data_IF_246422639713
#
_entry.id   IF_246422639713
#
_cell.length_a   1.000
_cell.length_b   1.000
_cell.length_c   1.000
_cell.angle_alpha   90.00
_cell.angle_beta   90.00
_cell.angle_gamma   90.00
#
_symmetry.space_group_name_H-M   'P 1'
#
loop_
_entity.id
_entity.type
_entity.pdbx_description
1 polymer ?
#
# COMPACT_ATOMS: atom_id res chain seq x y z
N UNK A 1 -11.34 -45.83 63.15
CA UNK A 1 -10.00 -45.70 62.33
C UNK A 1 -10.64 -44.61 60.84
N UNK A 2 -10.21 -43.33 60.55
CA UNK A 2 -10.51 -42.74 60.03
C UNK A 2 -9.41 -42.04 59.29
N UNK A 3 -9.05 -42.55 57.97
CA UNK A 3 -7.42 -41.98 57.12
C UNK A 3 -7.94 -41.14 56.41
N UNK A 4 -7.00 -40.12 56.50
CA UNK A 4 -6.92 -38.30 56.68
C UNK A 4 -6.94 -38.67 54.79
N UNK A 5 -7.92 -38.06 54.08
CA UNK A 5 -8.08 -37.79 52.63
C UNK A 5 -7.70 -36.34 52.31
N UNK A 6 -6.92 -35.44 53.13
CA UNK A 6 -6.89 -33.87 52.96
C UNK A 6 -5.40 -33.49 51.68
N UNK A 7 -4.79 -34.81 51.71
CA UNK A 7 -3.71 -34.35 51.07
C UNK A 7 -3.64 -34.27 49.17
N UNK A 8 -4.62 -35.03 48.68
CA UNK A 8 -4.88 -34.78 47.33
C UNK A 8 -5.58 -33.71 46.65
N UNK A 9 -6.27 -32.52 46.91
CA UNK A 9 -6.88 -31.48 46.41
C UNK A 9 -5.83 -30.21 46.43
N UNK A 10 -5.29 -30.31 47.36
CA UNK A 10 -3.87 -28.83 47.12
C UNK A 10 -3.40 -28.94 46.04
N UNK A 11 -2.85 -30.31 45.20
CA UNK A 11 -1.60 -30.32 44.28
C UNK A 11 -2.53 -30.56 42.87
N UNK A 12 -3.93 -30.68 42.80
CA UNK A 12 -4.71 -30.38 41.63
C UNK A 12 -4.98 -28.86 41.35
N UNK A 13 -5.03 -28.24 42.17
CA UNK A 13 -5.25 -26.71 42.40
C UNK A 13 -4.23 -25.89 41.75
N UNK A 14 -2.89 -26.34 42.25
CA UNK A 14 -1.85 -25.70 41.80
C UNK A 14 -1.26 -26.15 40.48
N UNK A 15 -1.43 -27.27 39.90
CA UNK A 15 -1.29 -27.79 38.53
C UNK A 15 -2.24 -27.27 37.59
N UNK A 16 -3.23 -26.75 38.02
CA UNK A 16 -4.22 -26.20 37.25
C UNK A 16 -4.26 -24.93 36.68
N UNK A 17 -3.48 -23.88 37.49
CA UNK A 17 -3.39 -22.29 37.96
C UNK A 17 -1.65 -22.61 36.84
N UNK A 18 -0.72 -23.31 37.45
CA UNK A 18 0.06 -23.10 35.97
C UNK A 18 0.12 -23.32 34.53
N UNK A 19 -0.78 -24.55 34.41
CA UNK A 19 -1.27 -25.21 33.11
C UNK A 19 -1.85 -23.94 32.69
N UNK A 20 -2.79 -23.06 32.92
CA UNK A 20 -3.30 -21.99 32.34
C UNK A 20 -2.74 -21.11 32.29
N UNK A 21 -1.59 -20.65 33.05
CA UNK A 21 -0.28 -20.12 32.59
C UNK A 21 0.10 -19.71 31.88
N UNK A 22 0.57 -21.02 32.01
CA UNK A 22 1.56 -21.73 30.58
C UNK A 22 0.45 -21.59 29.43
N UNK A 23 -1.07 -21.57 28.99
CA UNK A 23 -1.39 -21.88 28.35
C UNK A 23 -1.81 -20.17 27.26
N UNK A 24 -2.05 -19.59 28.47
CA UNK A 24 -2.32 -17.99 28.19
C UNK A 24 -0.91 -17.34 27.84
N UNK A 25 0.54 -17.79 28.23
CA UNK A 25 1.15 -17.22 27.64
C UNK A 25 2.01 -17.47 26.29
N UNK A 26 1.39 -19.39 26.29
CA UNK A 26 1.58 -19.63 24.94
C UNK A 26 0.65 -18.71 24.07
N UNK A 27 -0.66 -18.46 24.49
CA UNK A 27 -1.68 -17.62 23.70
C UNK A 27 -0.78 -16.17 23.19
N UNK A 28 -0.83 -15.61 23.86
CA UNK A 28 -0.01 -14.25 23.94
C UNK A 28 0.87 -14.21 23.69
N UNK A 29 2.26 -15.17 23.22
CA UNK A 29 3.15 -15.34 22.44
C UNK A 29 3.13 -15.26 21.02
N UNK A 30 1.70 -16.21 20.79
CA UNK A 30 1.42 -16.55 19.49
C UNK A 30 0.72 -15.23 18.95
N UNK A 31 -0.09 -14.55 19.65
CA UNK A 31 -0.30 -12.97 18.99
C UNK A 31 0.54 -11.93 19.08
N UNK A 32 1.66 -12.48 19.32
CA UNK A 32 2.69 -10.82 19.20
C UNK A 32 3.16 -10.21 18.15
N UNK A 33 3.82 -9.31 17.58
CA UNK A 33 4.50 -8.74 16.00
C UNK A 33 5.46 -9.78 16.23
N UNK A 34 6.46 -10.06 17.46
CA UNK A 34 7.56 -11.50 17.34
C UNK A 34 7.20 -12.56 16.19
N UNK A 35 5.86 -13.13 16.62
CA UNK A 35 5.47 -14.50 15.58
C UNK A 35 5.03 -13.68 14.73
N UNK A 36 4.51 -12.90 13.86
CA UNK A 36 4.28 -12.63 12.49
C UNK A 36 5.19 -12.11 11.98
N UNK A 37 6.68 -11.88 12.32
CA UNK A 37 7.57 -11.47 11.70
C UNK A 37 8.09 -13.47 11.62
N UNK A 38 8.43 -14.24 12.38
CA UNK A 38 8.53 -15.28 12.40
C UNK A 38 8.17 -16.14 11.31
N UNK A 39 6.65 -15.89 11.34
CA UNK A 39 5.62 -16.23 10.19
C UNK A 39 6.19 -15.97 9.09
N UNK A 40 6.11 -14.63 8.69
CA UNK A 40 6.81 -14.12 7.15
C UNK A 40 8.13 -14.94 6.69
N UNK A 41 9.10 -14.92 7.79
CA UNK A 41 10.27 -15.71 7.95
C UNK A 41 10.06 -16.91 7.11
N UNK A 42 9.13 -17.48 7.51
CA UNK A 42 9.22 -19.42 7.08
C UNK A 42 8.27 -19.06 5.99
N UNK A 43 7.64 -17.77 5.14
CA UNK A 43 6.71 -17.94 4.22
C UNK A 43 7.65 -17.75 2.92
N UNK A 44 8.03 -18.51 1.94
CA UNK A 44 8.98 -17.82 1.08
C UNK A 44 8.25 -16.92 0.15
N UNK A 45 6.84 -16.84 -0.18
CA UNK A 45 6.46 -15.65 -0.58
C UNK A 45 6.35 -14.58 -0.31
N UNK A 46 5.77 -14.34 1.21
CA UNK A 46 5.99 -13.52 1.82
C UNK A 46 7.50 -12.72 1.52
N UNK A 47 8.51 -13.56 1.91
CA UNK A 47 9.96 -12.75 1.83
C UNK A 47 10.09 -12.71 0.13
N UNK A 48 10.20 -13.06 -0.70
CA UNK A 48 10.00 -12.63 -2.05
C UNK A 48 9.49 -10.99 -2.03
N UNK A 49 7.76 -11.00 -2.14
CA UNK A 49 7.18 -9.74 -1.63
C UNK A 49 7.51 -8.77 -0.73
N UNK A 50 8.63 -8.45 0.50
CA UNK A 50 9.13 -8.51 0.94
C UNK A 50 10.41 -8.06 0.67
N UNK A 51 11.53 -8.54 -0.41
CA UNK A 51 12.72 -8.06 -1.26
C UNK A 51 12.40 -6.89 -2.35
N UNK A 52 11.19 -7.30 -2.67
CA UNK A 52 10.74 -6.59 -4.17
C UNK A 52 10.18 -5.10 -3.24
N UNK A 53 9.21 -5.10 -2.60
CA UNK A 53 9.23 -3.67 -1.64
C UNK A 53 10.55 -3.06 -1.09
N UNK A 54 11.40 -3.65 -0.03
CA UNK A 54 12.53 -3.08 -0.13
C UNK A 54 13.25 -2.45 -0.96
N UNK A 55 13.77 -3.32 -2.21
CA UNK A 55 14.12 -2.35 -3.16
C UNK A 55 13.34 -1.62 -3.76
N UNK A 56 12.52 -1.85 -4.07
CA UNK A 56 11.38 -0.63 -4.85
C UNK A 56 11.52 0.81 -4.10
N UNK A 57 11.15 0.38 -2.70
CA UNK A 57 11.38 1.58 -2.07
C UNK A 57 12.55 2.13 -1.58
N UNK A 58 13.73 1.78 -1.70
CA UNK A 58 15.13 2.14 -1.47
C UNK A 58 15.50 2.52 -2.83
N UNK A 59 14.55 2.31 -3.89
CA UNK A 59 15.13 2.92 -5.48
C UNK A 59 14.48 4.07 -5.22
N UNK A 60 13.24 3.90 -4.58
CA UNK A 60 11.97 5.33 -4.51
C UNK A 60 12.62 6.44 -3.41
N UNK A 61 13.23 6.54 -2.16
CA UNK A 61 13.63 7.10 -1.44
C UNK A 61 15.52 7.57 -1.93
N UNK A 62 16.32 6.90 -2.84
CA UNK A 62 17.35 7.56 -3.37
C UNK A 62 17.03 8.35 -4.58
N UNK A 63 15.96 7.91 -5.26
CA UNK A 63 15.17 8.90 -6.32
C UNK A 63 14.69 10.21 -5.79
N UNK A 64 13.91 10.44 -4.74
CA UNK A 64 13.64 11.41 -3.91
C UNK A 64 14.20 12.14 -3.47
N UNK A 65 15.25 11.74 -2.72
CA UNK A 65 16.56 12.49 -1.89
C UNK A 65 17.34 13.14 -3.13
N UNK A 66 17.54 12.35 -4.50
CA UNK A 66 18.17 12.94 -5.37
C UNK A 66 17.66 13.95 -6.34
N UNK A 67 16.16 13.66 -6.27
CA UNK A 67 15.63 15.09 -6.91
C UNK A 67 15.05 15.60 -6.31
N UNK A 68 14.69 15.91 -4.81
CA UNK A 68 14.39 16.80 -3.96
C UNK A 68 15.57 17.61 -3.18
N UNK A 69 16.45 17.25 -2.77
CA UNK A 69 17.56 17.73 -2.01
C UNK A 69 19.16 17.46 -2.95
N UNK A 70 19.48 16.72 -3.99
CA UNK A 70 20.46 17.11 -4.51
C UNK A 70 20.22 17.55 -6.16
N UNK A 71 18.43 18.21 -6.25
CA UNK A 71 18.75 18.27 -7.76
C UNK A 71 19.02 17.93 -8.90
N UNK A 72 18.50 16.48 -8.63
CA UNK A 72 19.73 15.82 -9.89
C UNK A 72 20.81 15.43 -9.98
N UNK A 73 21.62 15.70 -9.07
CA UNK A 73 22.99 15.39 -9.09
C UNK A 73 23.48 14.03 -9.28
N UNK A 74 22.79 13.25 -8.64
CA UNK A 74 23.09 11.72 -8.60
C UNK A 74 22.99 11.10 -10.48
N UNK A 75 21.88 12.17 -10.75
CA UNK A 75 21.47 11.76 -12.67
C UNK A 75 22.58 11.87 -13.15
N UNK A 76 22.69 13.08 -13.05
CA UNK A 76 23.93 13.98 -13.85
C UNK A 76 24.91 13.21 -13.78
N UNK A 77 25.49 13.04 -12.50
CA UNK A 77 27.05 12.52 -12.67
C UNK A 77 26.80 11.24 -13.01
N UNK A 78 26.17 10.16 -12.81
CA UNK A 78 25.66 8.81 -13.13
C UNK A 78 25.32 8.42 -14.16
N UNK A 79 24.30 9.05 -14.92
CA UNK A 79 23.83 8.73 -15.86
C UNK A 79 23.53 10.00 -16.55
N UNK A 80 22.12 10.10 -16.68
CA UNK A 80 21.32 11.53 -17.73
C UNK A 80 20.47 12.10 -16.60
N UNK A 81 19.95 13.18 -17.26
CA UNK A 81 18.60 14.04 -16.61
C UNK A 81 17.42 13.27 -16.47
N UNK A 82 16.32 12.93 -15.76
CA UNK A 82 15.45 12.45 -16.21
C UNK A 82 14.26 13.15 -16.75
N UNK A 83 14.64 14.51 -16.75
CA UNK A 83 13.48 15.25 -17.27
C UNK A 83 13.64 16.22 -18.23
N UNK A 84 14.80 16.48 -19.01
CA UNK A 84 15.72 16.81 -19.42
C UNK A 84 16.12 15.94 -20.71
N UNK A 85 15.97 16.33 -22.06
CA UNK A 85 16.69 15.48 -23.21
C UNK A 85 16.70 16.97 -24.20
N UNK A 86 16.72 16.55 -25.53
CA UNK A 86 17.32 14.90 -25.99
C UNK A 86 18.98 14.63 -25.49
N UNK A 87 19.08 13.47 -24.75
CA UNK A 87 20.57 12.68 -24.74
C UNK A 87 21.03 12.03 -25.67
N UNK A 88 20.18 11.06 -26.96
CA UNK A 88 20.65 10.79 -27.65
C UNK A 88 19.04 10.75 -28.77
N UNK A 89 18.89 9.83 -30.20
CA UNK A 89 18.36 9.97 -30.73
C UNK A 89 16.86 9.30 -30.20
N UNK A 90 15.59 9.97 -30.85
CA UNK A 90 14.73 9.94 -30.05
C UNK A 90 13.66 8.54 -30.69
N UNK A 91 12.98 7.71 -29.49
CA UNK A 91 12.40 6.26 -29.69
C UNK A 91 13.63 5.38 -30.67
N UNK A 92 14.78 5.29 -29.87
CA UNK A 92 15.45 4.02 -30.06
C UNK A 92 15.17 2.77 -29.12
N UNK A 93 15.75 1.85 -29.75
CA UNK A 93 14.96 0.43 -29.28
C UNK A 93 15.93 0.11 -28.41
N UNK A 94 16.06 -0.52 -27.14
CA UNK A 94 16.64 -1.32 -26.02
C UNK A 94 17.88 -2.20 -26.88
N UNK A 95 19.06 -2.21 -26.22
CA UNK A 95 20.36 -2.11 -26.81
C UNK A 95 20.49 -3.69 -27.54
N UNK A 96 21.03 -3.78 -28.88
CA UNK A 96 20.85 -5.19 -29.49
C UNK A 96 19.95 -5.35 -30.35
N UNK A 97 18.32 -4.45 -29.96
CA UNK A 97 17.14 -4.67 -30.28
C UNK A 97 16.74 -3.34 -31.67
N UNK A 98 16.60 -4.33 -32.66
CA UNK A 98 16.24 -3.79 -33.95
C UNK A 98 14.55 -3.37 -33.88
N UNK A 99 14.23 -2.00 -34.45
CA UNK A 99 12.92 -2.10 -34.91
C UNK A 99 12.59 -1.06 -36.15
N UNK A 100 11.72 -1.07 -36.41
CA UNK A 100 11.01 -0.60 -37.85
C UNK A 100 12.04 0.71 -38.51
N UNK A 101 12.47 1.51 -37.57
CA UNK A 101 13.09 2.77 -37.89
C UNK A 101 14.85 2.44 -37.41
N UNK A 102 15.20 1.93 -36.77
CA UNK A 102 16.60 1.16 -36.22
C UNK A 102 17.12 0.38 -36.51
N UNK A 103 18.55 0.22 -37.25
CA UNK A 103 18.99 -1.13 -36.72
C UNK A 103 19.68 -1.54 -35.41
N UNK A 104 19.97 -2.40 -35.17
CA UNK A 104 20.68 -2.98 -33.66
C UNK A 104 22.15 -2.05 -34.04
N UNK A 105 22.79 -1.28 -35.03
CA UNK A 105 24.31 -1.23 -34.95
C UNK A 105 24.11 -0.22 -34.30
N UNK A 106 22.89 0.69 -34.03
CA UNK A 106 22.64 2.09 -33.69
C UNK A 106 22.05 2.52 -32.13
N UNK A 107 22.30 1.39 -31.48
CA UNK A 107 22.51 1.10 -30.02
C UNK A 107 22.90 1.30 -28.99
N UNK A 108 22.91 1.70 -28.17
CA UNK A 108 24.52 2.14 -27.53
C UNK A 108 24.06 1.39 -25.99
N UNK A 109 25.18 0.69 -25.30
CA UNK A 109 25.13 0.95 -23.90
C UNK A 109 25.10 2.18 -22.72
N UNK A 110 25.21 3.08 -22.94
CA UNK A 110 24.94 4.56 -22.74
C UNK A 110 23.13 4.66 -22.34
N UNK A 111 22.11 3.98 -23.45
CA UNK A 111 21.18 3.46 -22.93
C UNK A 111 20.48 2.17 -23.19
N UNK A 112 20.79 1.47 -22.58
CA UNK A 112 20.40 0.12 -22.34
C UNK A 112 19.52 -0.26 -22.70
N UNK A 113 17.99 0.34 -21.83
CA UNK A 113 17.06 0.50 -22.46
C UNK A 113 16.16 1.53 -23.23
N UNK A 114 16.57 1.78 -24.27
CA UNK A 114 16.53 2.73 -25.14
C UNK A 114 16.49 4.27 -24.94
N UNK A 115 15.63 5.41 -25.72
CA UNK A 115 15.15 6.51 -25.62
C UNK A 115 13.80 6.28 -25.50
N UNK A 116 13.11 7.70 -24.92
CA UNK A 116 11.61 8.00 -25.13
C UNK A 116 11.45 8.72 -26.29
N UNK A 117 10.57 9.24 -26.84
CA UNK A 117 9.96 10.23 -27.96
C UNK A 117 10.69 11.77 -27.79
N UNK A 118 11.10 11.88 -26.78
CA UNK A 118 11.96 13.12 -26.40
C UNK A 118 13.80 12.97 -26.52
N UNK A 119 13.63 11.52 -26.62
CA UNK A 119 15.66 11.42 -26.57
C UNK A 119 15.87 11.46 -24.94
N UNK A 120 14.81 11.06 -24.24
CA UNK A 120 15.52 10.55 -22.71
C UNK A 120 15.51 9.39 -22.75
N UNK A 121 16.73 9.02 -21.47
CA UNK A 121 16.76 7.48 -21.09
C UNK A 121 15.78 7.06 -20.65
N UNK A 122 14.81 6.20 -21.40
CA UNK A 122 14.45 5.16 -20.21
C UNK A 122 14.68 4.63 -19.19
N UNK A 123 15.80 3.84 -18.62
CA UNK A 123 15.90 3.01 -17.60
C UNK A 123 16.12 4.72 -16.26
N UNK A 124 17.13 5.05 -17.25
CA UNK A 124 16.66 6.95 -15.61
C UNK A 124 15.05 7.04 -15.11
N UNK A 125 14.00 6.98 -16.83
CA UNK A 125 13.05 7.21 -16.35
C UNK A 125 12.43 6.05 -15.37
N UNK A 126 12.85 5.35 -15.66
CA UNK A 126 12.05 4.15 -14.81
C UNK A 126 12.11 4.30 -13.26
N UNK A 127 14.03 4.54 -13.38
CA UNK A 127 14.04 4.60 -11.82
C UNK A 127 13.46 5.57 -11.08
N UNK A 128 13.49 6.89 -11.36
CA UNK A 128 12.83 7.87 -11.08
C UNK A 128 11.29 7.94 -10.70
N UNK A 129 10.62 7.07 -11.73
CA UNK A 129 9.19 6.73 -12.09
C UNK A 129 8.91 6.10 -10.51
N UNK A 130 9.52 5.71 -10.17
CA UNK A 130 9.19 3.94 -8.59
C UNK A 130 8.93 5.44 -7.58
N UNK A 131 9.91 6.48 -7.80
CA UNK A 131 9.45 7.82 -6.61
C UNK A 131 8.33 8.13 -6.70
N UNK A 132 7.56 7.99 -7.87
CA UNK A 132 5.80 8.39 -7.80
C UNK A 132 5.04 7.41 -7.50
N UNK A 133 5.58 6.06 -7.78
CA UNK A 133 4.84 4.70 -7.49
C UNK A 133 4.70 4.87 -6.53
N UNK A 134 5.62 4.47 -5.59
CA UNK A 134 5.76 4.59 -4.15
C UNK A 134 4.94 5.52 -3.20
N UNK A 135 5.30 7.03 -3.51
CA UNK A 135 4.22 8.18 -2.95
C UNK A 135 3.07 8.18 -3.16
N UNK A 136 2.63 7.66 -4.08
CA UNK A 136 1.04 7.46 -4.54
C UNK A 136 0.34 6.69 -3.51
N UNK A 137 1.24 5.22 -3.57
CA UNK A 137 0.55 3.55 -2.96
C UNK A 137 1.14 4.54 -1.79
N UNK A 138 1.58 5.30 -1.01
CA UNK A 138 2.10 5.33 0.55
C UNK A 138 0.49 6.62 0.79
N UNK A 139 0.60 7.35 0.34
CA UNK A 139 -0.16 8.73 0.72
C UNK A 139 -1.48 8.31 0.14
N UNK A 140 -1.98 8.21 -0.90
CA UNK A 140 -3.56 7.42 -0.97
C UNK A 140 -3.98 6.59 -0.35
N UNK A 141 -3.15 5.52 0.21
CA UNK A 141 -3.50 4.46 0.99
C UNK A 141 -3.63 4.59 2.78
N UNK A 142 -2.97 5.88 2.53
CA UNK A 142 -2.70 6.37 4.59
C UNK A 142 -4.04 7.45 4.65
N UNK A 143 -4.07 8.22 3.42
CA UNK A 143 -5.59 9.07 3.51
C UNK A 143 -7.12 8.24 3.83
N UNK A 144 -6.88 7.24 2.87
CA UNK A 144 -8.20 6.00 2.80
C UNK A 144 -7.90 5.18 4.40
N UNK A 145 -7.37 5.09 5.03
CA UNK A 145 -6.75 4.20 6.04
C UNK A 145 -7.56 4.93 6.86
N UNK A 146 -6.47 6.26 7.24
CA UNK A 146 -6.96 7.04 8.58
C UNK A 146 -8.46 7.72 8.88
N UNK A 147 -8.91 8.19 7.22
CA UNK A 147 -10.40 8.79 7.09
C UNK A 147 -11.04 7.76 7.37
N UNK A 148 -10.81 6.52 7.13
CA UNK A 148 -11.97 4.73 7.14
C UNK A 148 -11.57 4.50 8.37
N UNK A 149 -10.79 4.27 8.80
CA UNK A 149 -10.60 3.85 10.10
C UNK A 149 -11.11 4.56 11.36
N UNK A 150 -11.02 6.12 11.30
CA UNK A 150 -11.59 7.41 12.49
C UNK A 150 -13.25 7.18 12.00
N UNK A 151 -13.91 6.81 10.73
CA UNK A 151 -15.32 7.25 10.19
C UNK A 151 -15.88 5.62 11.13
N UNK A 152 -14.89 4.60 10.33
CA UNK A 152 -15.60 3.06 10.98
C UNK A 152 -15.23 2.94 12.47
N UNK A 153 -14.43 3.57 13.21
CA UNK A 153 -14.42 2.92 14.18
C UNK A 153 -15.53 4.12 15.55
N UNK A 154 -15.60 5.31 14.81
CA UNK A 154 -16.87 5.89 15.54
C UNK A 154 -17.90 5.72 15.23
N UNK A 155 -18.21 4.91 14.41
CA UNK A 155 -19.42 3.99 13.85
C UNK A 155 -19.85 3.16 14.75
N UNK A 156 -19.40 2.33 14.49
CA UNK A 156 -18.78 0.99 15.10
C UNK A 156 -19.33 1.03 16.62
N UNK A 157 -18.08 2.10 17.40
CA UNK A 157 -18.27 2.23 18.99
C UNK A 157 -19.94 3.07 19.67
N UNK A 158 -20.22 3.86 18.87
CA UNK A 158 -21.73 4.45 19.32
C UNK A 158 -22.67 4.15 18.83
N UNK A 159 -22.68 3.08 17.81
CA UNK A 159 -24.08 2.43 17.26
C UNK A 159 -24.92 3.38 16.78
N UNK A 160 -26.25 3.30 16.94
CA UNK A 160 -27.56 3.48 16.16
C UNK A 160 -27.02 4.56 15.43
N UNK A 161 -28.00 5.99 15.74
CA UNK A 161 -27.84 6.86 14.71
C UNK A 161 -27.24 7.35 13.94
N UNK A 162 -25.34 7.15 14.75
CA UNK A 162 -23.76 7.73 14.80
C UNK A 162 -23.75 6.83 13.69
N UNK A 163 -23.67 5.59 13.55
CA UNK A 163 -23.39 4.36 13.08
C UNK A 163 -24.77 5.12 11.55
N UNK A 164 -25.69 5.10 11.39
CA UNK A 164 -26.20 5.07 10.04
C UNK A 164 -25.99 6.12 9.86
N UNK A 165 -26.01 7.65 9.92
CA UNK A 165 -25.61 8.31 9.19
C UNK A 165 -24.01 8.37 8.58
N UNK A 166 -23.14 7.83 9.55
CA UNK A 166 -22.13 7.88 8.51
C UNK A 166 -21.88 6.83 7.96
N UNK A 167 -22.02 5.00 8.06
CA UNK A 167 -22.26 4.70 6.77
C UNK A 167 -23.38 4.65 6.01
N UNK A 168 -24.18 5.58 5.84
CA UNK A 168 -25.06 6.27 4.40
C UNK A 168 -24.12 6.56 3.96
N UNK A 169 -23.11 7.76 4.17
CA UNK A 169 -22.56 8.80 3.82
C UNK A 169 -20.99 7.92 3.16
N UNK A 170 -21.15 6.61 3.77
CA UNK A 170 -19.70 5.75 2.82
C UNK A 170 -20.29 4.92 2.04
N UNK A 171 -21.70 4.37 2.00
CA UNK A 171 -22.48 3.62 1.09
C UNK A 171 -22.47 4.05 -0.27
N UNK A 172 -22.96 5.79 0.04
CA UNK A 172 -23.04 6.82 -1.04
C UNK A 172 -21.74 6.85 -1.78
N UNK A 173 -20.85 7.04 -1.16
CA UNK A 173 -19.46 7.12 -1.61
C UNK A 173 -18.94 5.56 -2.56
N UNK A 174 -19.49 4.62 -1.71
CA UNK A 174 -19.20 3.51 -2.35
C UNK A 174 -20.13 3.41 -3.56
N UNK A 175 -21.08 3.61 -3.51
CA UNK A 175 -21.99 3.76 -4.87
C UNK A 175 -21.41 4.35 -6.03
N UNK A 176 -20.51 5.23 -5.95
CA UNK A 176 -19.82 5.76 -7.17
C UNK A 176 -18.78 4.54 -7.74
N UNK A 177 -18.48 4.67 -9.01
CA UNK A 177 -17.74 3.62 -9.67
C UNK A 177 -16.50 4.86 -9.17
N UNK A 178 -15.36 3.67 -8.69
CA UNK A 178 -14.35 4.16 -8.06
C UNK A 178 -13.64 5.34 -9.05
N UNK A 179 -13.35 4.28 -10.19
CA UNK A 179 -12.45 5.52 -10.96
C UNK A 179 -13.12 6.91 -11.58
N UNK A 180 -14.63 6.74 -11.66
CA UNK A 180 -15.16 7.86 -12.03
C UNK A 180 -15.26 9.12 -10.83
N UNK A 181 -15.50 8.39 -9.73
CA UNK A 181 -15.34 9.30 -8.36
C UNK A 181 -13.48 9.91 -8.39
N UNK A 182 -13.04 9.22 -8.83
CA UNK A 182 -11.14 9.66 -8.86
C UNK A 182 -11.42 10.64 -9.96
N UNK A 183 -11.53 10.11 -11.21
CA UNK A 183 -11.58 11.68 -12.36
C UNK A 183 -12.43 12.97 -12.06
N UNK A 184 -13.58 12.42 -11.56
CA UNK A 184 -14.70 13.53 -11.56
C UNK A 184 -13.76 14.93 -9.90
N UNK A 185 -13.52 13.86 -8.90
CA UNK A 185 -12.61 14.95 -8.26
C UNK A 185 -10.99 15.42 -8.77
N UNK A 186 -10.60 14.87 -9.34
CA UNK A 186 -9.48 15.44 -10.10
C UNK A 186 -10.05 16.74 -11.42
N UNK A 187 -11.20 16.35 -11.55
CA UNK A 187 -11.78 17.67 -12.80
C UNK A 187 -12.17 18.82 -12.07
N UNK A 188 -12.92 17.93 -11.07
CA UNK A 188 -13.51 19.80 -10.46
C UNK A 188 -12.82 20.35 -9.34
N UNK A 189 -11.41 19.58 -8.79
CA UNK A 189 -10.65 20.36 -7.95
C UNK A 189 -9.14 20.88 -8.91
N UNK A 190 -8.66 20.64 -9.96
CA UNK A 190 -7.39 20.98 -10.80
C UNK A 190 -8.27 20.83 -12.05
N UNK A 191 -9.16 21.82 -12.43
CA UNK A 191 -9.31 21.64 -14.51
C UNK A 191 -8.12 21.51 -15.11
N UNK A 192 -7.19 21.76 -14.72
CA UNK A 192 -6.06 22.70 -15.37
C UNK A 192 -5.65 21.42 -15.50
N UNK A 193 -5.40 20.71 -14.61
CA UNK A 193 -4.09 19.43 -14.08
C UNK A 193 -3.01 19.60 -13.95
N UNK A 194 -2.82 20.99 -13.39
CA UNK A 194 -1.88 21.68 -12.76
C UNK A 194 -0.97 20.31 -12.01
N UNK A 195 -1.66 20.00 -11.12
CA UNK A 195 -1.47 19.07 -9.92
C UNK A 195 -2.17 18.03 -9.87
N UNK A 196 -2.39 17.64 -10.94
CA UNK A 196 -3.96 16.77 -11.13
C UNK A 196 -2.87 15.40 -10.80
N UNK A 197 -1.75 15.02 -10.26
CA UNK A 197 -1.44 13.87 -9.56
C UNK A 197 -1.61 14.01 -8.18
N UNK A 198 -1.28 15.00 -7.34
CA UNK A 198 -1.94 15.10 -5.92
C UNK A 198 -3.36 15.03 -5.54
N UNK A 199 -4.18 15.68 -6.45
CA UNK A 199 -5.80 15.83 -6.58
C UNK A 199 -6.08 13.93 -6.76
N UNK A 200 -5.57 13.23 -7.92
CA UNK A 200 -5.64 11.89 -7.70
C UNK A 200 -5.31 10.81 -6.76
N UNK A 201 -4.50 11.47 -5.98
CA UNK A 201 -3.80 10.38 -4.89
C UNK A 201 -4.93 11.01 -3.40
N UNK A 202 -5.32 11.96 -3.40
CA UNK A 202 -6.25 12.57 -2.75
C UNK A 202 -7.50 11.83 -2.84
N UNK A 203 -8.05 11.86 -4.15
CA UNK A 203 -9.22 11.10 -4.63
C UNK A 203 -9.43 9.92 -4.48
N UNK A 204 -7.85 9.08 -4.92
CA UNK A 204 -7.65 7.36 -4.78
C UNK A 204 -8.35 7.34 -2.75
N UNK A 205 -7.57 8.07 -2.18
CA UNK A 205 -7.83 7.97 -0.55
C UNK A 205 -9.22 8.21 -0.46
N UNK A 206 -9.80 9.65 -0.69
CA UNK A 206 -11.20 9.17 -0.23
C UNK A 206 -12.09 8.19 -0.78
N UNK A 207 -11.74 7.82 -2.20
CA UNK A 207 -12.46 6.69 -2.53
C UNK A 207 -12.36 4.70 -1.97
N UNK A 208 -10.97 5.10 -1.36
CA UNK A 208 -10.91 3.88 -0.68
C UNK A 208 -11.10 3.88 0.82
N UNK A 209 -11.79 4.83 1.35
CA UNK A 209 -12.29 5.35 2.85
C UNK A 209 -13.11 3.73 3.10
N UNK A 210 -14.50 3.76 2.47
CA UNK A 210 -15.50 2.61 2.34
C UNK A 210 -14.62 1.66 2.94
N UNK A 211 -14.05 1.07 2.17
CA UNK A 211 -13.21 -0.25 2.51
C UNK A 211 -13.02 -0.46 3.94
N UNK A 212 -12.20 0.07 4.54
CA UNK A 212 -11.67 0.64 5.43
C UNK A 212 -12.53 0.68 6.82
N UNK A 213 -13.44 1.51 6.52
CA UNK A 213 -14.81 2.13 7.72
C UNK A 213 -15.33 0.86 8.18
N UNK A 214 -16.12 0.32 6.91
CA UNK A 214 -16.83 -0.92 7.28
C UNK A 214 -15.59 -2.30 7.59
N UNK A 215 -13.99 -2.74 7.89
CA UNK A 215 -13.51 -3.37 8.31
C UNK A 215 -13.04 -3.32 9.34
N UNK A 216 -12.72 -1.96 9.66
CA UNK A 216 -13.04 -1.50 11.29
C UNK A 216 -14.18 -1.36 12.16
N UNK A 217 -15.29 -1.40 11.41
CA UNK A 217 -16.45 -0.86 12.02
C UNK A 217 -17.04 -2.46 12.54
N UNK A 218 -16.70 -3.75 11.45
CA UNK A 218 -16.91 -4.76 11.98
C UNK A 218 -15.77 -5.28 13.41
N UNK A 219 -14.94 -5.10 13.02
CA UNK A 219 -14.14 -5.38 14.70
C UNK A 219 -14.52 -4.37 15.39
N UNK A 220 -14.63 -3.34 15.82
CA UNK A 220 -15.14 -2.39 16.76
C UNK A 220 -16.28 -3.08 17.30
N UNK A 221 -17.42 -3.36 16.73
CA UNK A 221 -18.80 -4.29 17.05
C UNK A 221 -18.29 -5.60 18.09
N UNK A 222 -17.09 -6.36 18.09
CA UNK A 222 -16.62 -7.36 18.88
C UNK A 222 -16.39 -6.69 19.90
N UNK A 223 -14.73 -5.71 19.57
CA UNK A 223 -13.69 -5.35 20.41
C UNK A 223 -14.59 -4.39 21.20
N UNK A 224 -15.60 -3.69 21.64
CA UNK A 224 -16.32 -2.75 22.42
C UNK A 224 -16.69 -3.73 23.51
N UNK A 225 -17.41 -4.74 23.31
CA UNK A 225 -18.28 -5.78 24.17
C UNK A 225 -17.22 -6.51 25.60
N UNK A 226 -16.13 -6.44 24.78
CA UNK A 226 -14.94 -7.06 25.85
C UNK A 226 -14.82 -6.39 27.26
N UNK A 227 -14.74 -7.10 28.11
CA UNK A 227 -14.71 -6.57 29.66
C UNK A 227 -13.73 -5.61 30.02
N UNK A 228 -12.67 -5.47 29.42
CA UNK A 228 -11.64 -4.11 29.56
C UNK A 228 -12.23 -3.16 29.08
N UNK A 229 -12.97 -2.91 28.15
CA UNK A 229 -13.59 -1.76 27.35
C UNK A 229 -14.87 -1.10 28.29
N UNK A 230 -15.41 -2.09 29.17
CA UNK A 230 -16.24 -1.65 29.80
C UNK A 230 -15.53 -1.44 31.51
N UNK A 231 -14.39 -2.35 31.51
CA UNK A 231 -13.97 -1.53 33.11
C UNK A 231 -13.66 -0.02 32.85
N UNK A 232 -12.77 0.39 31.38
CA UNK A 232 -12.47 1.57 31.10
C UNK A 232 -13.79 2.21 31.42
N UNK A 233 -14.82 2.11 30.83
CA UNK A 233 -15.99 2.85 31.20
C UNK A 233 -16.87 2.97 32.51
N UNK A 234 -16.64 2.23 32.86
CA UNK A 234 -17.10 2.06 34.45
C UNK A 234 -16.19 3.29 35.45
N UNK A 235 -14.64 3.21 35.15
CA UNK A 235 -13.75 4.03 35.24
C UNK A 235 -13.65 5.09 35.22
N UNK A 236 -15.07 5.79 34.27
CA UNK A 236 -15.40 7.14 34.12
C UNK A 236 -13.96 7.69 32.86
N UNK A 237 -13.28 6.70 32.26
CA UNK A 237 -12.56 7.26 31.02
C UNK A 237 -13.81 7.46 30.32
N UNK A 238 -13.08 8.90 29.46
CA UNK A 238 -13.92 9.42 28.17
C UNK A 238 -13.97 8.52 26.66
N UNK A 239 -14.83 8.64 26.16
CA UNK A 239 -14.84 7.61 25.25
C UNK A 239 -13.56 8.13 23.96
N UNK A 240 -13.23 8.85 23.82
CA UNK A 240 -12.37 9.35 22.78
C UNK A 240 -10.82 8.73 23.25
N UNK A 241 -10.96 8.74 24.60
CA UNK A 241 -9.30 7.69 24.76
C UNK A 241 -9.81 6.58 24.89
N UNK A 242 -11.24 5.68 25.01
CA UNK A 242 -11.36 4.59 24.97
C UNK A 242 -11.45 4.20 23.76
N UNK A 243 -11.99 4.48 22.10
CA UNK A 243 -11.45 4.49 21.45
C UNK A 243 -10.42 4.84 20.62
N UNK A 244 -9.19 5.68 20.92
CA UNK A 244 -8.04 5.63 20.83
C UNK A 244 -7.00 4.83 21.39
N UNK A 245 -7.11 4.36 22.23
CA UNK A 245 -6.24 3.55 23.67
C UNK A 245 -6.36 1.87 23.07
N UNK A 246 -8.08 1.76 23.57
CA UNK A 246 -8.47 0.54 23.41
C UNK A 246 -8.77 -0.05 22.43
N UNK A 247 -9.99 0.21 21.61
CA UNK A 247 -10.84 -0.15 20.42
C UNK A 247 -9.79 -0.17 19.43
N UNK A 248 -9.57 0.76 19.09
CA UNK A 248 -8.39 1.17 17.09
C UNK A 248 -7.17 0.07 17.61
N UNK A 249 -6.34 0.25 18.59
CA UNK A 249 -5.06 -0.63 18.57
C UNK A 249 -5.64 -2.23 18.64
N UNK A 250 -6.49 -2.86 19.25
CA UNK A 250 -7.17 -3.99 19.40
C UNK A 250 -7.92 -4.42 17.88
N UNK A 251 -8.19 -3.82 17.05
CA UNK A 251 -9.19 -3.74 15.80
C UNK A 251 -8.00 -3.44 14.59
N UNK A 252 -6.95 -2.92 14.14
CA UNK A 252 -6.24 -2.74 13.96
C UNK A 252 -5.18 -3.66 12.96
N UNK A 253 -5.09 -5.35 13.62
CA UNK A 253 -4.53 -5.97 12.77
C UNK A 253 -5.00 -6.49 11.02
N UNK A 254 -6.19 -6.64 10.69
CA UNK A 254 -6.39 -6.86 9.89
C UNK A 254 -6.64 -5.40 8.72
N UNK A 255 -6.68 -4.44 9.71
CA UNK A 255 -6.61 -3.18 8.51
C UNK A 255 -5.40 -3.00 7.87
N UNK A 256 -4.35 -3.70 8.78
CA UNK A 256 -3.04 -3.27 8.35
C UNK A 256 -2.85 -4.28 7.42
N UNK A 257 -3.38 -5.39 7.04
CA UNK A 257 -3.39 -6.23 6.19
C UNK A 257 -3.93 -5.69 4.78
N UNK A 258 -5.61 -4.93 4.76
CA UNK A 258 -5.50 -4.43 4.29
C UNK A 258 -5.08 -3.33 2.93
N UNK A 259 -4.47 -2.71 4.31
CA UNK A 259 -3.90 -1.74 3.95
C UNK A 259 -2.43 -1.67 2.60
N UNK A 260 -1.76 -3.25 3.31
CA UNK A 260 -0.74 -3.73 2.63
C UNK A 260 -1.44 -3.93 1.38
N UNK A 261 -2.49 -4.34 0.73
CA UNK A 261 -2.88 -5.15 -0.31
C UNK A 261 -3.53 -3.70 -1.26
N UNK A 262 -3.90 -2.19 -0.51
CA UNK A 262 -4.41 -1.11 -1.29
C UNK A 262 -3.57 -0.17 -1.65
N UNK A 263 -2.08 -0.46 -1.24
CA UNK A 263 -1.26 -0.02 -1.77
C UNK A 263 -0.86 -0.42 -2.89
N UNK A 264 -1.06 -1.50 -2.90
CA UNK A 264 -0.72 -1.73 -4.93
C UNK A 264 -2.17 -1.75 -5.60
N UNK A 265 -2.94 -1.31 -5.43
CA UNK A 265 -4.49 -1.34 -6.08
C UNK A 265 -4.22 0.27 -5.87
N UNK A 266 -4.05 1.19 -5.25
CA UNK A 266 -3.20 2.46 -5.30
C UNK A 266 -2.40 2.53 -6.69
N UNK A 267 -1.34 2.16 -6.56
CA UNK A 267 -0.54 2.92 -7.40
C UNK A 267 -0.64 2.00 -8.72
N UNK A 268 -1.51 0.66 -9.13
CA UNK A 268 -2.19 0.84 -10.23
C UNK A 268 -2.99 1.51 -10.71
N UNK A 269 -4.12 2.32 -9.79
CA UNK A 269 -5.32 2.89 -10.03
C UNK A 269 -4.41 4.31 -10.62
N UNK A 270 -3.40 4.98 -9.75
CA UNK A 270 -3.21 6.19 -10.53
C UNK A 270 -2.02 6.28 -11.35
N UNK A 271 -1.42 4.87 -11.66
CA UNK A 271 -0.66 4.55 -13.07
C UNK A 271 -1.70 4.70 -14.37
N UNK A 272 -2.98 3.98 -14.38
CA UNK A 272 -4.10 3.96 -15.42
C UNK A 272 -4.51 5.56 -14.88
N UNK A 273 -4.69 6.13 -14.30
CA UNK A 273 -5.18 7.72 -14.19
C UNK A 273 -4.33 8.51 -14.87
N UNK A 274 -2.79 8.20 -14.53
CA UNK A 274 -1.62 8.70 -15.43
C UNK A 274 -1.74 8.38 -16.72
N UNK A 275 -2.39 7.22 -17.11
CA UNK A 275 -2.26 7.05 -18.65
C UNK A 275 -3.36 7.50 -19.49
N UNK A 276 -4.48 7.71 -19.02
CA UNK A 276 -5.71 8.48 -19.34
C UNK A 276 -5.64 10.05 -19.17
N UNK A 277 -4.40 10.44 -18.73
CA UNK A 277 -3.94 11.96 -18.93
C UNK A 277 -4.49 12.68 -17.63
N UNK A 278 -4.80 11.66 -16.12
CA UNK A 278 -5.42 13.02 -14.83
C UNK A 278 -4.30 12.55 -13.85
N UNK A 279 -3.60 12.20 -14.10
CA UNK A 279 -2.54 11.62 -13.23
C UNK A 279 -1.17 12.46 -13.15
N UNK A 280 0.20 12.18 -13.33
CA UNK A 280 1.67 12.93 -13.65
C UNK A 280 1.28 13.15 -15.12
N UNK A 281 1.76 14.74 -14.99
CA UNK A 281 1.92 15.51 -15.96
C UNK A 281 2.85 15.49 -16.54
N UNK A 282 3.50 15.55 -18.03
CA UNK A 282 4.78 16.24 -18.13
C UNK A 282 5.53 17.36 -17.48
N UNK A 283 6.59 17.56 -17.13
CA UNK A 283 7.42 16.57 -17.74
C UNK A 283 8.08 15.17 -16.61
N UNK A 284 7.12 15.38 -16.03
CA UNK A 284 7.47 14.88 -14.90
C UNK A 284 8.13 13.24 -15.01
N UNK A 285 8.80 12.26 -14.67
CA UNK A 285 9.03 10.70 -14.92
C UNK A 285 7.80 9.66 -13.72
N UNK A 286 7.01 9.51 -14.64
CA UNK A 286 6.19 8.49 -14.02
C UNK A 286 5.85 7.12 -14.96
N UNK A 287 5.63 5.92 -14.46
CA UNK A 287 5.15 4.71 -15.44
C UNK A 287 3.98 4.96 -15.89
N UNK A 288 3.05 5.51 -15.22
CA UNK A 288 1.88 5.48 -16.26
C UNK A 288 1.66 6.89 -17.20
N UNK A 289 2.14 7.74 -16.93
CA UNK A 289 2.55 9.01 -17.97
C UNK A 289 3.73 8.20 -18.97
N UNK A 290 4.58 7.63 -18.85
CA UNK A 290 5.57 6.89 -19.73
C UNK A 290 4.86 6.17 -21.07
N UNK A 291 3.37 5.05 -20.08
CA UNK A 291 2.46 4.40 -20.81
C UNK A 291 1.65 5.20 -21.57
N UNK A 292 1.02 6.70 -21.40
CA UNK A 292 0.63 6.87 -21.68
C UNK A 292 1.13 7.87 -23.15
N UNK A 293 2.70 7.60 -22.78
CA UNK A 293 3.57 8.45 -24.12
C UNK A 293 3.64 7.45 -25.17
N UNK A 294 3.84 6.13 -24.88
CA UNK A 294 4.21 5.04 -25.60
C UNK A 294 3.00 4.41 -26.32
N UNK A 295 1.23 5.00 -25.90
CA UNK A 295 0.55 4.58 -26.75
C UNK A 295 0.66 4.64 -28.21
N UNK A 296 0.71 5.48 -28.62
CA UNK A 296 0.88 5.77 -29.80
C UNK A 296 2.22 4.95 -30.89
N UNK A 297 3.07 4.48 -29.54
CA UNK A 297 4.46 3.83 -30.61
C UNK A 297 4.56 2.89 -29.92
N UNK A 298 3.20 1.81 -29.68
CA UNK A 298 3.35 0.41 -29.81
C UNK A 298 3.74 -0.53 -30.74
N UNK A 299 3.25 -0.10 -31.97
CA UNK A 299 3.77 -0.58 -32.93
C UNK A 299 4.55 -0.54 -33.58
N UNK A 300 6.11 0.46 -33.39
CA UNK A 300 6.65 0.60 -33.77
C UNK A 300 8.16 0.31 -32.57
N UNK A 301 7.74 0.82 -31.55
CA UNK A 301 8.63 0.72 -30.09
C UNK A 301 8.14 0.31 -28.46
N UNK A 302 7.55 -1.39 -28.94
CA UNK A 302 7.14 -2.19 -28.12
C UNK A 302 7.79 -1.70 -26.89
N UNK A 303 8.84 -1.83 -26.80
CA UNK A 303 9.63 -1.83 -25.10
C UNK A 303 9.15 -0.87 -24.63
N UNK A 304 8.66 0.15 -25.01
CA UNK A 304 8.66 1.69 -24.16
C UNK A 304 7.70 1.64 -23.72
N UNK A 305 6.27 0.40 -23.73
CA UNK A 305 5.58 0.05 -22.88
C UNK A 305 5.58 -0.89 -22.32
N UNK A 306 6.17 -2.19 -22.80
CA UNK A 306 7.17 -2.92 -21.66
C UNK A 306 7.28 -3.12 -20.37
N UNK A 307 8.11 -2.30 -20.36
CA UNK A 307 9.05 -1.59 -19.15
C UNK A 307 8.31 -1.10 -18.05
N UNK A 308 7.46 0.49 -18.53
CA UNK A 308 6.74 0.68 -17.19
C UNK A 308 5.91 -0.24 -16.80
N UNK A 309 5.31 -1.23 -17.47
CA UNK A 309 4.44 -2.12 -17.07
C UNK A 309 4.81 -3.64 -16.31
N UNK A 310 6.26 -3.47 -16.70
CA UNK A 310 6.89 -4.94 -16.00
C UNK A 310 6.85 -4.24 -14.51
N UNK A 311 7.30 -2.76 -14.37
CA UNK A 311 7.58 -2.30 -13.23
C UNK A 311 6.27 -2.04 -12.47
N UNK A 312 5.42 -1.45 -12.93
CA UNK A 312 4.09 -1.66 -12.13
C UNK A 312 3.94 -3.03 -11.94
N UNK A 313 4.06 -4.15 -12.58
CA UNK A 313 3.28 -5.07 -12.08
C UNK A 313 3.85 -6.27 -10.93
N UNK A 314 5.47 -6.32 -11.08
CA UNK A 314 6.39 -6.19 -10.15
C UNK A 314 5.90 -5.97 -8.92
N UNK A 315 6.10 -4.50 -8.79
CA UNK A 315 5.65 -3.79 -7.62
C UNK A 315 4.21 -4.00 -7.04
N UNK A 316 3.32 -3.95 -7.67
CA UNK A 316 1.85 -4.60 -6.91
C UNK A 316 1.98 -6.04 -6.73
N UNK A 317 2.63 -7.24 -7.38
CA UNK A 317 2.93 -8.33 -7.02
C UNK A 317 3.39 -8.27 -5.65
N UNK A 318 4.67 -7.58 -5.41
CA UNK A 318 5.66 -7.41 -4.05
C UNK A 318 4.52 -7.11 -3.00
N UNK A 319 3.72 -6.01 -2.79
CA UNK A 319 2.61 -5.72 -2.11
C UNK A 319 1.87 -6.53 -2.08
N UNK A 320 1.24 -7.65 -2.76
CA UNK A 320 0.37 -8.40 -2.55
C UNK A 320 0.83 -9.87 -1.88
N UNK A 321 2.09 -9.98 -2.26
CA UNK A 321 2.34 -11.10 -1.94
C UNK A 321 3.32 -11.04 -0.49
N UNK A 322 3.33 -9.61 0.28
CA UNK A 322 3.49 -9.36 1.68
C UNK A 322 2.19 -9.67 2.05
N UNK A 323 1.17 -8.64 1.82
CA UNK A 323 -0.29 -8.40 2.34
C UNK A 323 -1.03 -9.77 2.32
N UNK A 324 -0.78 -11.27 1.51
CA UNK A 324 -0.94 -12.44 1.72
C UNK A 324 -0.06 -13.18 2.77
N UNK A 325 1.01 -12.84 2.84
CA UNK A 325 2.11 -13.37 4.18
C UNK A 325 1.51 -12.73 5.63
N UNK A 326 1.07 -11.55 5.14
CA UNK A 326 0.75 -10.89 6.87
C UNK A 326 -0.62 -11.69 7.26
N UNK A 327 -1.66 -11.49 6.27
CA UNK A 327 -2.78 -11.89 6.37
C UNK A 327 -2.94 -13.76 6.84
N UNK A 328 -1.95 -14.47 6.55
CA UNK A 328 -2.18 -15.92 7.27
C UNK A 328 -1.04 -15.69 8.23
N UNK A 329 -0.09 -14.95 8.63
CA UNK A 329 0.35 -14.59 10.15
C UNK A 329 -0.33 -14.24 10.99
N UNK A 330 -1.60 -13.35 10.15
CA UNK A 330 -2.86 -12.92 11.26
C UNK A 330 -3.96 -14.00 11.16
N UNK A 331 -4.48 -14.66 10.55
CA UNK A 331 -5.18 -16.15 10.91
C UNK A 331 -4.97 -17.03 12.21
N UNK A 332 -5.87 -16.94 12.89
CA UNK A 332 -5.38 -17.94 13.98
C UNK A 332 -6.00 -19.61 13.71
N UNK A 333 -6.59 -19.58 12.66
CA UNK A 333 -7.18 -20.58 11.94
C UNK A 333 -6.40 -21.97 11.22
N UNK A 334 -5.07 -21.12 10.76
CA UNK A 334 -4.13 -22.21 10.10
C UNK A 334 -3.50 -22.79 10.98
N UNK A 335 -3.36 -22.38 11.83
CA UNK A 335 -2.56 -22.91 13.01
C UNK A 335 -2.85 -24.24 13.51
N UNK A 336 -3.74 -25.21 12.97
CA UNK A 336 -3.80 -26.77 13.28
C UNK A 336 -3.36 -27.87 12.85
#
# INVERSE_FOLDING_TARGET
>A
MAVDDTAGTLDREEGSTEAGGLEAEEVQARVGLSYTVTQIRRDPTALVGLAIIIVTTTVAIVATVDAVFLEYWLAETFWYHPLRGPHADTNLPPYGVSNQYYDASRTTLSHPLGTDFRGRDVAVRLFYGTRIAITVGFVSTTLGLVGGTLTGAVAGYYGGWIDDVLMRAVEILYAIPFLILVIAFVVAFDPDRKNALLFAMIGVGIASMPTFARLIRSRVFSVREEEYVEAAKAAGVKDRWIILRHVIPNSFAPVLVQATLQIGVAILIVAGLSFLGYGAQPPTASWGQMLNNARNLMLTNQWFSIFPGICIMITVIGFNMLGDGLRDAADPRIQN
#
